data_IF_626407455636
#
_entry.id   IF_626407455636
#
_cell.length_a   1.000
_cell.length_b   1.000
_cell.length_c   1.000
_cell.angle_alpha   90.00
_cell.angle_beta   90.00
_cell.angle_gamma   90.00
#
_symmetry.space_group_name_H-M   'P 1'
#
loop_
_entity.id
_entity.type
_entity.pdbx_description
1 polymer ?
#
# COMPACT_ATOMS: atom_id res chain seq x y z
N UNK A 1 17.54 6.36 0.24
CA UNK A 1 15.88 5.80 0.77
C UNK A 1 15.65 4.16 0.35
N UNK A 2 15.52 3.42 1.51
CA UNK A 2 14.88 2.18 1.15
C UNK A 2 13.26 2.31 0.88
N UNK A 3 12.92 1.30 0.30
CA UNK A 3 11.53 0.55 0.24
C UNK A 3 11.61 -1.20 0.43
N UNK A 4 10.70 -1.68 1.34
CA UNK A 4 10.69 -2.92 1.12
C UNK A 4 9.21 -3.36 1.04
N UNK A 5 8.71 -4.70 0.10
CA UNK A 5 7.32 -4.32 0.24
C UNK A 5 7.52 -6.05 0.55
N UNK A 6 7.18 -6.95 1.56
CA UNK A 6 6.64 -7.84 2.07
C UNK A 6 5.46 -8.61 2.02
N UNK A 7 5.10 -9.62 1.61
CA UNK A 7 4.21 -10.83 1.52
C UNK A 7 4.13 -11.50 2.17
N UNK A 8 2.85 -11.66 3.15
CA UNK A 8 2.46 -12.88 4.18
C UNK A 8 1.01 -12.97 4.04
N UNK A 9 0.90 -14.36 3.45
CA UNK A 9 -0.15 -15.19 3.68
C UNK A 9 -0.67 -16.10 4.83
N UNK A 10 -2.43 -15.34 4.81
CA UNK A 10 -3.33 -15.95 6.04
C UNK A 10 -4.67 -16.43 5.55
N UNK A 11 -4.43 -17.59 5.45
CA UNK A 11 -5.81 -18.15 5.24
C UNK A 11 -5.63 -17.81 3.62
N UNK A 12 -7.03 -17.13 3.09
CA UNK A 12 -7.23 -16.56 1.76
C UNK A 12 -6.90 -14.76 1.65
N UNK A 13 -6.32 -15.01 2.87
CA UNK A 13 -6.05 -13.37 2.50
C UNK A 13 -4.24 -13.09 2.24
N UNK A 14 -4.27 -11.87 1.68
CA UNK A 14 -2.53 -12.03 1.30
C UNK A 14 -2.18 -10.77 1.94
N UNK A 15 -1.89 -10.53 2.37
CA UNK A 15 -1.24 -8.86 3.34
C UNK A 15 -0.22 -8.40 2.37
N UNK A 16 0.34 -7.44 2.04
CA UNK A 16 1.86 -6.62 1.84
C UNK A 16 1.85 -5.69 2.42
N UNK A 17 3.00 -5.92 3.39
CA UNK A 17 3.66 -5.31 4.20
C UNK A 17 4.55 -4.07 3.61
N UNK A 18 3.95 -2.92 3.61
CA UNK A 18 4.94 -1.82 2.99
C UNK A 18 6.45 -1.17 4.18
N UNK A 19 7.41 -0.71 3.92
CA UNK A 19 8.19 -0.79 4.57
C UNK A 19 9.08 0.97 4.19
N UNK A 20 9.47 1.87 4.53
CA UNK A 20 10.19 2.70 3.85
C UNK A 20 9.63 3.71 3.31
N UNK A 21 10.18 4.45 2.11
CA UNK A 21 9.28 5.44 1.22
C UNK A 21 8.85 4.82 0.15
N UNK A 22 7.36 5.65 0.39
CA UNK A 22 7.41 4.61 -1.08
C UNK A 22 6.20 6.05 -1.97
N UNK A 23 7.46 6.12 -3.27
CA UNK A 23 7.21 6.75 -4.31
C UNK A 23 6.78 6.40 -5.49
N UNK A 24 6.90 7.75 -6.48
CA UNK A 24 6.25 6.62 -7.87
C UNK A 24 7.57 5.76 -8.45
N UNK A 25 8.38 5.16 -8.08
CA UNK A 25 9.44 4.42 -8.77
C UNK A 25 9.13 3.23 -8.26
N UNK A 26 8.42 2.93 -7.40
CA UNK A 26 7.97 1.75 -6.69
C UNK A 26 6.47 0.73 -7.16
N UNK A 27 6.24 2.19 -7.49
CA UNK A 27 4.28 1.66 -8.23
C UNK A 27 4.57 0.47 -9.46
N UNK A 28 5.10 0.42 -10.04
CA UNK A 28 5.33 -0.52 -11.16
C UNK A 28 5.94 -1.97 -10.29
N UNK A 29 6.30 -1.90 -9.72
CA UNK A 29 6.72 -3.15 -8.59
C UNK A 29 5.90 -3.43 -7.61
N UNK A 30 5.16 -2.82 -7.35
CA UNK A 30 3.98 -3.18 -6.47
C UNK A 30 2.72 -3.39 -7.30
N UNK A 31 2.55 -2.93 -8.25
CA UNK A 31 1.75 -3.33 -9.72
C UNK A 31 1.88 -5.07 -9.98
N UNK A 32 2.96 -5.08 -10.35
CA UNK A 32 3.47 -6.54 -10.70
C UNK A 32 2.67 -7.64 -9.59
N UNK A 33 2.84 -7.00 -7.95
CA UNK A 33 3.21 -7.99 -7.15
C UNK A 33 1.35 -8.18 -7.27
N UNK A 34 0.56 -7.12 -7.05
CA UNK A 34 -0.93 -7.05 -6.98
C UNK A 34 -1.14 -8.20 -7.89
N UNK A 35 -0.75 -7.82 -9.45
CA UNK A 35 -1.60 -8.51 -10.14
C UNK A 35 -1.32 -10.28 -10.34
N UNK A 36 -0.46 -10.72 -9.35
CA UNK A 36 0.14 -12.30 -8.93
C UNK A 36 -1.26 -12.76 -8.34
N UNK A 37 -1.22 -11.70 -6.84
CA UNK A 37 -2.68 -11.78 -5.99
C UNK A 37 -4.20 -12.21 -6.02
N UNK A 38 -4.22 -11.10 -7.31
CA UNK A 38 -5.49 -10.45 -7.46
C UNK A 38 -6.41 -12.18 -8.23
N UNK A 39 -7.43 -12.69 -8.47
CA UNK A 39 -8.56 -11.71 -7.69
C UNK A 39 -8.85 -11.85 -6.56
N UNK A 40 -7.75 -12.50 -5.50
CA UNK A 40 -8.20 -12.64 -3.73
C UNK A 40 -8.07 -11.41 -3.31
N UNK A 41 -8.79 -11.20 -2.29
CA UNK A 41 -8.76 -10.03 -1.11
C UNK A 41 -7.53 -9.89 -0.52
N UNK A 42 -6.85 -8.49 -0.45
CA UNK A 42 -5.55 -8.03 -0.34
C UNK A 42 -5.73 -6.66 0.96
N UNK A 43 -4.53 -6.84 1.77
CA UNK A 43 -4.74 -6.02 3.01
C UNK A 43 -3.29 -5.37 2.40
N UNK A 44 -3.07 -3.89 2.95
CA UNK A 44 -1.74 -3.15 2.34
C UNK A 44 -1.39 -2.92 3.90
N UNK A 45 -0.92 -3.20 4.74
CA UNK A 45 0.02 -3.38 5.52
C UNK A 45 0.64 -2.20 5.74
N UNK A 46 0.69 -0.54 6.76
CA UNK A 46 1.27 0.48 6.43
C UNK A 46 2.09 1.22 7.90
N UNK A 47 2.07 -0.10 9.02
CA UNK A 47 2.83 0.26 9.85
C UNK A 47 3.82 0.88 9.97
N UNK A 48 5.01 0.43 9.20
CA UNK A 48 6.20 0.79 8.53
C UNK A 48 6.89 0.94 7.91
N UNK A 49 5.48 1.84 6.34
CA UNK A 49 5.71 3.08 5.70
C UNK A 49 5.82 4.66 6.49
N UNK A 50 6.98 5.03 6.78
CA UNK A 50 7.80 6.19 6.83
C UNK A 50 7.08 7.72 5.94
N UNK A 51 7.17 7.33 4.73
CA UNK A 51 7.11 8.24 4.17
C UNK A 51 6.26 7.92 2.39
N UNK A 52 5.93 8.80 1.89
CA UNK A 52 5.06 8.79 0.80
C UNK A 52 5.29 9.62 -0.33
N UNK A 53 4.88 9.62 -1.60
CA UNK A 53 5.23 11.05 -2.08
C UNK A 53 3.72 10.78 -2.80
N UNK A 54 3.60 11.90 -3.68
CA UNK A 54 2.02 12.33 -4.14
C UNK A 54 1.49 10.90 -4.49
N UNK A 55 2.39 10.33 -5.48
CA UNK A 55 2.15 9.44 -6.36
C UNK A 55 1.99 8.25 -5.66
N UNK A 56 2.52 7.76 -4.66
CA UNK A 56 2.18 6.75 -3.77
C UNK A 56 0.91 6.92 -3.21
N UNK A 57 0.61 8.02 -2.44
CA UNK A 57 -0.49 8.58 -1.78
C UNK A 57 -1.99 8.08 -2.56
N UNK A 58 -1.73 8.78 -3.90
CA UNK A 58 -2.42 8.47 -4.69
C UNK A 58 -3.14 7.18 -4.94
N UNK A 59 -1.83 5.98 -5.38
CA UNK A 59 -1.87 4.89 -5.04
C UNK A 59 -2.78 4.27 -4.37
N UNK A 60 -2.42 4.44 -3.26
CA UNK A 60 -2.81 3.84 -1.80
C UNK A 60 -3.71 4.06 -2.06
N UNK A 61 -4.91 5.75 -2.20
CA UNK A 61 -6.27 6.18 -2.49
C UNK A 61 -6.87 5.41 -3.14
N UNK A 62 -6.57 5.03 -4.26
CA UNK A 62 -7.39 4.53 -5.30
C UNK A 62 -7.28 3.06 -5.10
N UNK A 63 -6.25 1.93 -4.38
CA UNK A 63 -6.33 1.06 -4.10
C UNK A 63 -7.70 0.82 -2.81
N UNK A 64 -7.42 1.57 -1.68
CA UNK A 64 -8.48 1.88 -0.56
C UNK A 64 -9.91 1.97 -1.27
N UNK A 65 -10.04 2.43 -2.48
CA UNK A 65 -11.59 3.13 -3.00
C UNK A 65 -11.77 1.61 -3.86
N UNK A 66 -11.38 0.92 -4.14
CA UNK A 66 -11.39 -0.40 -5.38
C UNK A 66 -11.43 -1.26 -4.79
N UNK A 67 -10.65 -1.95 -4.21
CA UNK A 67 -9.96 -3.34 -3.71
C UNK A 67 -8.91 -3.73 -2.63
N UNK A 68 -8.45 -3.03 -1.71
CA UNK A 68 -7.55 -3.14 -1.13
C UNK A 68 -8.11 -3.14 0.71
N UNK A 69 -7.97 -3.32 1.73
CA UNK A 69 -8.11 -2.35 2.80
C UNK A 69 -6.71 -2.26 3.48
N UNK A 70 -6.75 -0.72 3.67
CA UNK A 70 -5.51 -0.45 4.39
C UNK A 70 -5.65 -0.66 5.73
N UNK A 71 -4.39 -1.20 6.54
CA UNK A 71 -4.39 -1.31 8.21
C UNK A 71 -3.19 -0.89 8.17
N UNK A 72 -3.25 -0.07 9.89
CA UNK A 72 -2.07 0.10 10.59
C UNK A 72 -1.50 1.33 10.07
N UNK A 73 -2.59 2.23 9.42
CA UNK A 73 -2.28 3.32 8.64
C UNK A 73 -1.42 4.32 9.84
N UNK A 74 -0.23 4.81 9.46
CA UNK A 74 0.04 5.94 10.58
C UNK A 74 -0.55 6.99 10.06
N UNK A 75 -0.32 7.92 11.09
CA UNK A 75 -1.93 9.31 10.91
C UNK A 75 -1.52 10.18 10.22
N UNK A 76 -0.31 10.40 9.73
CA UNK A 76 -0.31 11.72 8.95
C UNK A 76 0.02 11.25 7.64
N UNK A 77 -0.25 9.80 7.08
CA UNK A 77 -0.27 9.16 6.10
C UNK A 77 -1.60 8.77 6.10
N UNK A 78 -2.33 8.39 7.03
CA UNK A 78 -4.14 8.46 6.80
C UNK A 78 -4.26 9.86 6.25
N UNK A 79 -4.23 11.11 6.87
CA UNK A 79 -4.76 11.98 6.87
C UNK A 79 -4.50 12.65 5.60
N UNK A 80 -3.11 12.08 4.84
CA UNK A 80 -2.99 12.50 3.55
C UNK A 80 -3.83 11.58 2.70
N UNK A 81 -4.11 10.52 2.90
CA UNK A 81 -4.96 9.89 1.62
C UNK A 81 -6.34 10.37 1.91
N UNK A 82 -6.80 10.33 3.23
CA UNK A 82 -8.53 11.28 3.08
C UNK A 82 -8.58 12.66 2.93
N UNK A 83 -7.29 13.01 2.41
CA UNK A 83 -7.90 14.52 2.50
C UNK A 83 -8.02 14.67 0.59
N UNK A 84 -8.75 15.27 0.40
CA UNK A 84 -9.14 15.71 -0.96
C UNK A 84 -8.76 17.12 -1.73
N UNK A 85 -7.52 17.11 -2.61
CA UNK A 85 -7.75 18.65 -3.44
C UNK A 85 -8.27 18.59 -4.56
#
# INVERSE_FOLDING_TARGET
MTFRLSRVVSGKRVTLAFSGGLTGKELPEIAAMIERERPGPIVFDLADLTMASREGIDFLRQAAADWAELVNCPPYICRWIEAED
#
